data_IF_210588537176
#
_entry.id   IF_210588537176
#
_cell.length_a   1.000
_cell.length_b   1.000
_cell.length_c   1.000
_cell.angle_alpha   90.00
_cell.angle_beta   90.00
_cell.angle_gamma   90.00
#
_symmetry.space_group_name_H-M   'P 1'
#
loop_
_entity.id
_entity.type
_entity.pdbx_description
1 polymer ?
#
# COMPACT_ATOMS: atom_id res chain seq x y z
N UNK A 1 -9.13 -12.66 -3.75
CA UNK A 1 -8.26 -11.57 -3.32
C UNK A 1 -7.18 -11.61 -3.00
N UNK A 2 -5.97 -10.79 -2.99
CA UNK A 2 -4.92 -11.17 -2.89
C UNK A 2 -3.80 -10.24 -1.99
N UNK A 3 -2.85 -10.69 -1.29
CA UNK A 3 -2.28 -9.52 -0.30
C UNK A 3 -0.72 -9.88 -0.67
N UNK A 4 0.23 -8.92 -1.30
CA UNK A 4 1.23 -8.73 -1.17
C UNK A 4 2.07 -7.81 -0.02
N UNK A 5 2.79 -8.26 0.59
CA UNK A 5 3.54 -7.79 1.76
C UNK A 5 5.28 -6.87 1.13
N UNK A 6 4.88 -6.03 1.59
CA UNK A 6 6.25 -4.88 1.22
C UNK A 6 7.30 -4.68 2.46
N UNK A 7 8.26 -4.74 2.28
CA UNK A 7 9.18 -4.66 3.23
C UNK A 7 9.78 -3.05 2.90
N UNK A 8 9.57 -2.49 3.55
CA UNK A 8 10.27 -0.83 3.42
C UNK A 8 11.53 -1.00 4.41
N UNK A 9 12.44 -0.30 3.72
CA UNK A 9 13.93 0.76 3.67
C UNK A 9 13.98 1.02 5.45
N UNK A 10 12.72 1.12 6.98
CA UNK A 10 13.20 1.54 7.58
C UNK A 10 12.44 0.42 8.36
N UNK A 11 12.54 -0.63 8.02
CA UNK A 11 11.94 -2.11 9.00
C UNK A 11 10.37 -1.89 9.50
N UNK A 12 9.81 -1.04 8.14
CA UNK A 12 8.14 -1.33 8.31
C UNK A 12 7.87 -2.17 7.07
N UNK A 13 6.75 -2.91 7.21
CA UNK A 13 6.05 -3.44 6.21
C UNK A 13 4.72 -2.50 5.53
N UNK A 14 4.55 -2.61 4.66
CA UNK A 14 3.34 -2.07 4.05
C UNK A 14 2.76 -3.22 3.16
N UNK A 15 1.26 -3.28 3.14
CA UNK A 15 0.52 -4.44 2.69
C UNK A 15 -0.41 -3.58 1.04
N UNK A 16 -0.51 -4.26 -0.08
CA UNK A 16 -1.19 -4.04 -0.80
C UNK A 16 -2.70 -5.38 -1.02
N UNK A 17 -3.55 -5.20 -0.78
CA UNK A 17 -4.53 -5.96 -0.97
C UNK A 17 -5.46 -5.67 -2.06
N UNK A 18 -5.29 -6.68 -2.95
CA UNK A 18 -5.96 -6.73 -4.37
C UNK A 18 -6.65 -7.65 -4.81
N UNK A 19 -7.36 -7.22 -5.89
CA UNK A 19 -8.43 -7.78 -6.39
C UNK A 19 -7.89 -8.46 -7.72
N UNK A 20 -7.59 -9.66 -8.16
CA UNK A 20 -7.02 -10.21 -9.28
C UNK A 20 -8.13 -9.71 -10.55
N UNK A 21 -9.03 -10.01 -10.34
CA UNK A 21 -10.29 -9.90 -11.88
C UNK A 21 -10.65 -8.65 -12.09
N UNK A 22 -10.22 -7.60 -11.02
CA UNK A 22 -10.69 -6.03 -11.59
C UNK A 22 -9.37 -5.18 -11.51
N UNK A 23 -8.36 -5.68 -10.82
CA UNK A 23 -6.75 -5.06 -10.63
C UNK A 23 -7.13 -3.74 -9.35
N UNK A 24 -8.00 -3.99 -9.04
CA UNK A 24 -8.33 -2.76 -8.17
C UNK A 24 -7.63 -3.06 -6.82
N UNK A 25 -7.18 -2.11 -6.37
CA UNK A 25 -5.78 -2.37 -4.84
C UNK A 25 -6.09 -1.38 -3.90
N UNK A 26 -5.78 -1.33 -3.00
CA UNK A 26 -5.68 -0.90 -1.66
C UNK A 26 -4.27 -0.82 -0.98
N UNK A 27 -4.17 -0.08 -0.64
CA UNK A 27 -2.71 -0.15 0.49
C UNK A 27 -2.90 0.26 2.02
N UNK A 28 -2.21 -0.18 2.01
CA UNK A 28 -1.92 -0.33 4.22
C UNK A 28 -0.77 0.03 5.01
N UNK A 29 -1.17 1.27 5.21
CA UNK A 29 0.11 1.44 5.77
C UNK A 29 1.56 2.00 5.14
N UNK A 30 1.24 2.92 3.88
CA UNK A 30 2.29 3.12 3.12
C UNK A 30 3.67 3.98 3.70
N UNK A 31 4.95 3.32 4.21
CA UNK A 31 5.69 4.08 4.91
C UNK A 31 6.66 4.68 3.97
N UNK A 32 6.68 4.14 2.38
CA UNK A 32 7.16 4.86 1.89
C UNK A 32 6.90 4.53 0.28
N UNK A 33 6.76 5.38 -0.44
CA UNK A 33 5.74 5.45 -1.84
C UNK A 33 6.65 4.56 -2.91
N UNK A 34 7.85 5.04 -2.80
CA UNK A 34 8.73 4.00 -4.35
C UNK A 34 8.53 2.50 -4.56
N UNK A 35 8.50 1.84 -3.41
CA UNK A 35 8.37 0.55 -3.28
C UNK A 35 7.32 0.31 -3.70
N UNK A 36 5.99 0.94 -3.22
CA UNK A 36 4.35 0.92 -3.64
C UNK A 36 4.29 1.11 -4.58
N UNK A 37 4.55 1.94 -5.39
CA UNK A 37 4.42 2.53 -6.55
C UNK A 37 5.27 1.17 -7.63
N UNK A 38 6.17 1.16 -7.25
CA UNK A 38 6.59 0.14 -8.51
C UNK A 38 6.05 -1.10 -7.90
N UNK A 39 5.22 -1.91 -6.84
CA UNK A 39 4.52 -3.02 -7.37
C UNK A 39 3.49 -2.45 -7.85
N UNK A 40 2.75 -1.71 -7.79
CA UNK A 40 1.62 -1.14 -8.59
C UNK A 40 1.69 -1.10 -9.93
N UNK A 41 2.89 -0.74 -10.48
CA UNK A 41 3.11 -0.44 -11.87
C UNK A 41 3.32 -1.81 -12.48
N UNK A 42 4.24 -2.73 -11.99
CA UNK A 42 4.81 -3.93 -11.95
C UNK A 42 3.74 -5.12 -12.00
N UNK A 43 2.58 -4.76 -11.26
CA UNK A 43 1.59 -5.50 -11.07
C UNK A 43 0.14 -4.85 -12.28
N UNK A 44 0.32 -4.19 -13.12
CA UNK A 44 -0.90 -3.34 -13.19
C UNK A 44 -2.18 -2.86 -12.25
N UNK A 45 -1.77 -2.75 -11.22
CA UNK A 45 -2.81 -2.88 -10.39
C UNK A 45 -3.25 -0.98 -10.73
N UNK A 46 -4.82 -0.70 -10.11
CA UNK A 46 -4.85 0.47 -9.97
C UNK A 46 -5.92 1.01 -8.35
N UNK A 47 -4.89 1.58 -7.95
CA UNK A 47 -4.61 2.17 -6.52
C UNK A 47 -6.09 2.85 -6.40
N UNK A 48 -6.64 2.39 -5.29
CA UNK A 48 -8.07 3.42 -5.17
C UNK A 48 -8.21 3.40 -3.78
N UNK A 49 -7.16 2.76 -2.72
CA UNK A 49 -7.75 3.39 -1.22
C UNK A 49 -6.13 3.32 -0.93
N UNK A 50 -5.96 3.95 0.50
CA UNK A 50 -5.27 3.66 0.81
C UNK A 50 -5.58 4.05 2.62
N UNK A 51 -5.47 2.99 3.43
CA UNK A 51 -5.71 3.19 5.17
C UNK A 51 -4.16 3.48 5.69
N UNK A 52 -4.18 3.98 6.57
CA UNK A 52 -3.43 4.36 7.80
C UNK A 52 -3.54 3.68 9.11
N UNK A 53 -3.14 2.64 9.49
CA UNK A 53 -3.73 2.49 10.72
C UNK A 53 -2.85 2.95 11.82
N UNK A 54 -2.07 3.87 11.74
CA UNK A 54 -1.21 4.27 12.65
C UNK A 54 -1.55 6.17 12.52
N UNK A 55 -1.75 6.86 13.66
CA UNK A 55 -2.47 7.74 14.03
C UNK A 55 -1.67 8.40 14.75
N UNK A 56 -1.26 9.67 14.02
CA UNK A 56 -0.43 10.98 14.70
C UNK A 56 -1.32 11.65 15.21
N UNK A 57 -0.92 11.78 16.47
CA UNK A 57 -1.45 13.37 17.22
C UNK A 57 -1.66 14.27 16.40
N UNK A 58 -0.56 14.58 15.71
CA UNK A 58 -0.28 16.06 15.69
C UNK A 58 -0.80 16.20 14.03
N UNK A 59 -1.35 15.13 13.54
CA UNK A 59 -1.72 15.45 11.92
C UNK A 59 -2.70 15.76 12.04
N UNK A 60 -2.84 16.92 12.19
CA UNK A 60 -4.67 17.41 11.95
C UNK A 60 -4.23 18.06 11.07
N UNK A 61 -4.06 17.72 10.31
CA UNK A 61 -4.08 18.50 9.08
C UNK A 61 -5.20 18.03 8.57
#
# INVERSE_FOLDING_TARGET
MKIKIIKCLTDNYSYIIFDEKTSCAAVVDPSEADPIIDQIEQNNLVLKYIFNTHHHNDDEY
#
